data_IF_919666400937
#
_entry.id   IF_919666400937
#
_cell.length_a   1.000
_cell.length_b   1.000
_cell.length_c   1.000
_cell.angle_alpha   90.00
_cell.angle_beta   90.00
_cell.angle_gamma   90.00
#
_symmetry.space_group_name_H-M   'P 1'
#
loop_
_entity.id
_entity.type
_entity.pdbx_description
1 polymer ?
#
# COMPACT_ATOMS: atom_id res chain seq x y z
N UNK A 1 2.47 11.94 -12.65
CA UNK A 1 3.05 11.84 -11.70
C UNK A 1 4.22 12.46 -12.10
N UNK A 2 5.49 12.86 -12.87
CA UNK A 2 5.63 13.67 -13.73
C UNK A 2 5.56 14.89 -13.62
N UNK A 3 4.40 15.25 -14.42
CA UNK A 3 3.55 16.43 -14.82
C UNK A 3 3.08 16.90 -13.43
N UNK A 4 2.54 16.02 -12.47
CA UNK A 4 2.28 16.92 -11.10
C UNK A 4 3.11 17.36 -10.11
N UNK A 5 4.60 16.87 -10.24
CA UNK A 5 6.12 17.05 -9.42
C UNK A 5 6.38 18.91 -10.47
N UNK A 6 6.35 19.17 -11.85
CA UNK A 6 6.39 19.65 -12.80
C UNK A 6 5.79 21.22 -12.04
N UNK A 7 4.75 20.66 -11.90
CA UNK A 7 3.80 22.00 -11.41
C UNK A 7 4.56 22.78 -10.15
N UNK A 8 4.83 22.21 -9.20
CA UNK A 8 5.56 22.91 -8.24
C UNK A 8 4.82 23.27 -6.86
N UNK A 9 3.57 22.44 -6.78
CA UNK A 9 2.83 22.20 -5.82
C UNK A 9 3.03 22.00 -4.52
N UNK A 10 3.52 20.78 -4.66
CA UNK A 10 3.82 19.63 -3.41
C UNK A 10 2.52 19.33 -3.09
N UNK A 11 1.10 19.68 -3.60
CA UNK A 11 0.21 19.25 -3.23
C UNK A 11 -0.19 17.41 -3.15
N UNK A 12 -0.62 16.89 -2.10
CA UNK A 12 -0.85 15.52 -2.64
C UNK A 12 -1.28 14.83 -3.96
N UNK A 13 -0.57 13.79 -4.07
CA UNK A 13 -1.50 13.36 -5.31
C UNK A 13 -2.58 11.67 -4.75
N UNK A 14 -3.76 11.92 -5.08
CA UNK A 14 -4.74 10.48 -5.14
C UNK A 14 -4.13 9.29 -5.92
N UNK A 15 -4.01 8.25 -5.80
CA UNK A 15 -4.23 7.46 -6.50
C UNK A 15 -5.40 6.17 -6.60
N UNK A 16 -5.72 5.45 -7.13
CA UNK A 16 -6.50 4.61 -7.39
C UNK A 16 -6.06 3.16 -6.36
N UNK A 17 -5.81 3.32 -5.10
CA UNK A 17 -5.79 2.18 -4.22
C UNK A 17 -6.07 0.45 -4.79
N UNK A 18 -7.56 0.77 -5.67
CA UNK A 18 -8.06 -0.67 -6.16
C UNK A 18 -7.31 -1.06 -6.86
N UNK A 19 -7.58 -0.03 -8.03
CA UNK A 19 -6.31 -0.08 -9.09
C UNK A 19 -4.95 -1.37 -8.68
N UNK A 20 -4.25 -0.65 -7.37
CA UNK A 20 -2.74 -0.64 -7.24
C UNK A 20 -2.79 -2.47 -6.21
N UNK A 21 -4.42 -1.94 -5.10
CA UNK A 21 -4.26 -3.47 -4.16
C UNK A 21 -4.69 -4.59 -5.88
N UNK A 22 -5.30 -4.61 -6.68
CA UNK A 22 -5.49 -5.26 -7.84
C UNK A 22 -4.25 -6.38 -8.38
N UNK A 23 -2.84 -5.26 -8.48
CA UNK A 23 -1.60 -5.84 -9.14
C UNK A 23 -1.03 -7.06 -8.03
N UNK A 24 -1.10 -8.20 -9.12
CA UNK A 24 -0.69 -9.52 -8.39
C UNK A 24 0.25 -9.86 -7.22
N UNK A 25 1.47 -8.87 -6.99
CA UNK A 25 2.85 -8.76 -6.04
C UNK A 25 1.99 -7.66 -4.68
N UNK A 26 1.14 -7.01 -5.10
CA UNK A 26 0.46 -6.28 -3.45
C UNK A 26 -1.13 -7.18 -3.34
N UNK A 27 -1.64 -7.55 -4.16
CA UNK A 27 -2.83 -8.86 -3.90
C UNK A 27 -2.21 -9.96 -2.80
N UNK A 28 -0.88 -10.47 -3.87
CA UNK A 28 -0.63 -11.36 -2.98
C UNK A 28 0.59 -11.27 -1.52
N UNK A 29 0.57 -10.20 -0.91
CA UNK A 29 1.24 -9.38 -0.27
C UNK A 29 -0.14 -9.59 0.69
N UNK A 30 -1.13 -9.08 0.54
CA UNK A 30 -2.53 -8.41 1.13
C UNK A 30 -2.80 -9.53 1.72
N UNK A 31 -3.32 -10.74 0.79
CA UNK A 31 -3.36 -11.93 1.22
C UNK A 31 -3.08 -12.83 2.13
N UNK A 32 -1.55 -12.58 1.88
CA UNK A 32 -0.89 -13.46 3.03
C UNK A 32 -1.08 -12.88 4.59
N UNK A 33 -1.41 -11.15 4.44
CA UNK A 33 -1.77 -10.59 5.69
C UNK A 33 -2.78 -11.12 6.37
N UNK A 34 -3.87 -10.73 5.29
CA UNK A 34 -5.13 -11.54 5.94
C UNK A 34 -5.36 -12.60 6.37
N UNK A 35 -4.52 -13.71 6.00
CA UNK A 35 -4.60 -15.20 6.28
C UNK A 35 -4.06 -15.28 7.47
N UNK A 36 -2.92 -14.81 7.63
CA UNK A 36 -1.91 -14.68 9.20
C UNK A 36 -3.24 -14.02 10.20
N UNK A 37 -3.75 -13.15 10.23
CA UNK A 37 -4.65 -12.81 10.85
C UNK A 37 -5.87 -13.40 11.48
N UNK A 38 -6.14 -14.26 9.98
CA UNK A 38 -7.69 -15.49 10.26
C UNK A 38 -6.96 -16.13 10.86
N UNK A 39 -5.39 -16.55 10.84
CA UNK A 39 -5.24 -17.63 12.20
C UNK A 39 -4.84 -17.28 13.33
N UNK A 40 -4.55 -16.10 13.42
CA UNK A 40 -4.29 -15.79 14.99
C UNK A 40 -5.59 -15.64 15.98
N UNK A 41 -6.66 -14.47 14.92
CA UNK A 41 -7.63 -14.95 15.26
C UNK A 41 -8.51 -16.24 16.36
N UNK A 42 -8.28 -17.06 14.96
CA UNK A 42 -8.73 -18.56 15.44
C UNK A 42 -7.99 -19.25 16.13
N UNK A 43 -7.08 -19.09 16.64
CA UNK A 43 -6.19 -19.68 17.54
C UNK A 43 -6.67 -18.72 19.05
N UNK A 44 -6.60 -17.69 19.21
CA UNK A 44 -7.09 -17.06 20.11
C UNK A 44 -8.69 -17.51 20.52
N UNK A 45 -9.08 -17.25 19.66
CA UNK A 45 -10.58 -17.71 19.55
C UNK A 45 -10.82 -19.41 20.45
N UNK A 46 -10.47 -20.25 19.48
CA UNK A 46 -10.11 -21.56 20.38
C UNK A 46 -9.62 -22.06 21.29
N UNK A 47 -8.71 -21.25 21.87
CA UNK A 47 -8.41 -20.82 23.09
C UNK A 47 -8.96 -20.46 24.56
N UNK A 48 -10.35 -19.37 24.08
CA UNK A 48 -11.04 -19.18 24.64
C UNK A 48 -12.37 -19.95 24.65
N UNK A 49 -13.41 -19.11 25.14
CA UNK A 49 -14.85 -20.03 25.65
C UNK A 49 -15.60 -20.41 23.71
N UNK A 50 -14.87 -20.05 22.85
CA UNK A 50 -15.41 -20.17 21.40
C UNK A 50 -16.75 -19.67 21.43
N UNK A 51 -17.09 -18.66 21.88
CA UNK A 51 -18.78 -17.96 21.26
C UNK A 51 -17.89 -16.51 20.33
N UNK A 52 -18.86 -16.38 19.99
CA UNK A 52 -18.84 -15.57 18.55
C UNK A 52 -17.70 -14.15 18.94
N UNK A 53 -16.89 -13.58 18.33
CA UNK A 53 -15.48 -12.72 19.04
C UNK A 53 -15.43 -11.88 17.58
N UNK A 54 -14.65 -10.42 18.17
CA UNK A 54 -13.99 -10.00 16.93
C UNK A 54 -12.85 -9.41 17.18
N UNK A 55 -11.57 -9.51 16.71
CA UNK A 55 -10.31 -9.27 16.50
C UNK A 55 -9.82 -7.80 15.47
N UNK A 56 -9.49 -6.39 16.22
CA UNK A 56 -8.73 -5.87 15.68
C UNK A 56 -7.87 -6.29 15.17
N UNK A 57 -7.15 -5.69 14.06
CA UNK A 57 -6.06 -6.18 13.14
C UNK A 57 -5.72 -4.82 12.33
N UNK A 58 -4.05 -4.89 12.50
CA UNK A 58 -2.98 -3.92 12.11
C UNK A 58 -1.60 -4.90 11.35
N UNK A 59 -1.23 -4.09 9.96
CA UNK A 59 -0.25 -4.94 9.32
C UNK A 59 0.92 -4.23 9.66
N UNK A 60 1.17 -2.50 10.14
CA UNK A 60 1.96 -1.87 10.06
C UNK A 60 2.25 -1.37 8.42
N UNK A 61 2.77 -0.73 8.62
CA UNK A 61 3.34 0.05 6.95
C UNK A 61 4.14 -1.27 6.32
N UNK A 62 3.82 -1.61 5.20
CA UNK A 62 5.05 -2.12 4.26
C UNK A 62 5.06 -2.09 3.26
N UNK A 63 6.56 -2.05 2.57
CA UNK A 63 6.72 -1.94 1.45
C UNK A 63 5.91 -3.52 0.27
N UNK A 64 6.14 -2.72 -1.02
CA UNK A 64 5.69 -3.99 -1.99
C UNK A 64 6.53 -3.38 -3.64
N UNK A 65 7.79 -3.99 -3.74
CA UNK A 65 7.88 -3.22 -5.10
C UNK A 65 7.33 -3.96 -6.18
N UNK A 66 6.72 -2.99 -6.80
CA UNK A 66 6.17 -2.68 -8.40
C UNK A 66 7.10 -2.88 -9.73
N UNK A 67 7.61 -4.19 -10.31
CA UNK A 67 8.14 -4.36 -11.02
C UNK A 67 8.15 -4.10 -12.35
N UNK A 68 8.16 -3.85 -13.59
CA UNK A 68 8.24 -3.47 -14.93
C UNK A 68 7.41 -4.83 -15.42
N UNK A 69 7.57 -5.89 -14.96
CA UNK A 69 6.68 -7.09 -15.19
C UNK A 69 5.22 -7.31 -15.09
N UNK A 70 5.27 -6.72 -13.18
CA UNK A 70 3.90 -6.53 -12.28
C UNK A 70 3.07 -5.56 -13.53
N UNK A 71 3.86 -4.44 -13.69
CA UNK A 71 2.44 -3.41 -14.32
C UNK A 71 3.97 -2.06 -14.73
N UNK A 72 4.18 -1.96 -16.59
CA UNK A 72 5.03 -0.94 -16.61
C UNK A 72 4.69 0.68 -16.20
N UNK A 73 3.31 0.92 -16.32
CA UNK A 73 2.60 2.40 -15.44
C UNK A 73 3.18 2.66 -14.35
N UNK A 74 2.87 1.43 -13.55
CA UNK A 74 2.46 1.40 -11.68
C UNK A 74 4.14 1.49 -11.53
N UNK A 75 5.32 0.72 -12.68
CA UNK A 75 6.92 0.76 -12.26
C UNK A 75 7.14 2.14 -12.80
N UNK A 76 6.43 2.52 -13.96
CA UNK A 76 7.34 4.09 -13.92
C UNK A 76 6.72 5.28 -13.19
N UNK A 77 5.33 5.25 -12.79
CA UNK A 77 4.85 6.20 -11.58
C UNK A 77 5.21 5.73 -10.45
N UNK A 78 5.20 4.61 -9.53
CA UNK A 78 5.87 4.33 -8.49
C UNK A 78 6.73 3.76 -8.17
N UNK A 79 7.10 2.74 -8.95
CA UNK A 79 8.05 1.96 -8.32
C UNK A 79 7.63 0.44 -7.27
N UNK A 80 7.78 1.09 -6.61
CA UNK A 80 6.93 0.53 -5.52
C UNK A 80 6.31 1.37 -4.66
N UNK A 81 5.56 1.09 -3.19
CA UNK A 81 4.76 2.11 -2.77
C UNK A 81 4.50 1.09 -0.96
N UNK A 82 4.28 1.71 0.09
CA UNK A 82 3.84 1.45 0.98
C UNK A 82 2.64 1.09 0.71
N UNK A 83 2.12 0.01 1.66
CA UNK A 83 0.42 -0.02 2.63
C UNK A 83 0.67 -0.61 3.63
N UNK A 84 -0.67 -0.01 4.03
CA UNK A 84 -0.83 -1.19 5.33
C UNK A 84 -2.26 -1.47 5.48
N UNK A 85 -2.85 -2.34 5.90
CA UNK A 85 -4.19 -2.92 6.47
C UNK A 85 -4.60 -2.60 7.39
N UNK A 86 -5.46 -2.31 7.88
CA UNK A 86 -6.28 -2.30 9.18
C UNK A 86 -7.63 -2.78 9.13
N UNK A 87 -7.90 -3.63 9.78
CA UNK A 87 -8.88 -4.54 9.92
C UNK A 87 -9.72 -4.96 11.18
N UNK A 88 -10.67 -5.72 10.53
CA UNK A 88 -11.55 -6.21 12.15
C UNK A 88 -11.66 -8.20 11.12
N UNK A 89 -11.13 -8.92 12.33
CA UNK A 89 -11.65 -10.57 12.29
C UNK A 89 -12.32 -10.89 12.81
N UNK A 90 -13.48 -11.39 12.32
CA UNK A 90 -14.49 -11.82 13.08
C UNK A 90 -14.93 -13.57 12.99
N UNK A 91 -14.97 -13.97 14.19
CA UNK A 91 -14.88 -15.34 14.03
C UNK A 91 -16.37 -15.80 14.87
N UNK A 92 -17.19 -16.46 13.85
CA UNK A 92 -18.19 -16.81 14.64
C UNK A 92 -18.28 -18.44 15.37
N UNK A 93 -19.53 -18.84 15.72
CA UNK A 93 -19.20 -19.60 16.96
C UNK A 93 -19.12 -21.34 16.20
N UNK A 94 -19.20 -21.46 14.71
CA UNK A 94 -18.68 -22.68 14.54
C UNK A 94 -17.03 -22.22 13.87
N UNK A 95 -16.41 -21.16 14.05
CA UNK A 95 -14.45 -21.05 13.79
C UNK A 95 -15.12 -20.56 12.44
N UNK A 96 -16.19 -20.08 11.55
CA UNK A 96 -16.15 -19.30 10.27
C UNK A 96 -15.10 -18.24 10.67
N UNK A 97 -14.70 -17.60 9.80
CA UNK A 97 -13.65 -16.31 9.55
C UNK A 97 -13.98 -15.31 8.52
N UNK A 98 -14.42 -14.30 9.05
CA UNK A 98 -14.33 -13.00 8.02
C UNK A 98 -13.83 -11.82 8.17
N UNK A 99 -13.10 -10.74 7.57
CA UNK A 99 -11.77 -9.40 7.64
C UNK A 99 -12.81 -8.57 6.35
N UNK A 100 -13.04 -7.69 7.52
CA UNK A 100 -13.41 -6.11 7.03
C UNK A 100 -12.44 -5.92 7.57
N UNK A 101 -11.83 -5.14 5.82
CA UNK A 101 -10.48 -4.72 6.16
C UNK A 101 -10.27 -3.16 5.25
N UNK A 102 -9.41 -1.87 5.54
CA UNK A 102 -8.98 -1.17 4.84
C UNK A 102 -7.57 -0.98 4.31
N UNK A 103 -6.89 -0.97 3.09
CA UNK A 103 -6.16 -1.13 2.63
C UNK A 103 -6.03 0.65 2.13
N UNK A 104 -4.77 1.01 2.82
CA UNK A 104 -3.76 2.74 2.85
C UNK A 104 -2.79 2.24 1.79
N UNK A 105 -2.19 3.30 1.45
CA UNK A 105 -1.56 3.20 0.21
C UNK A 105 -0.77 4.57 0.48
N UNK A 106 0.64 5.01 0.73
CA UNK A 106 1.18 6.23 0.89
C UNK A 106 2.75 5.62 0.28
N UNK A 107 3.31 6.94 -0.48
CA UNK A 107 4.58 7.20 -0.94
C UNK A 107 4.99 8.60 -1.02
N UNK A 108 6.56 8.48 -0.31
CA UNK A 108 6.71 10.06 -0.83
C UNK A 108 7.41 10.01 -2.30
N UNK A 109 6.83 10.67 -3.25
CA UNK A 109 7.32 10.78 -4.35
C UNK A 109 8.50 11.85 -4.49
N UNK A 110 9.58 11.25 -4.77
CA UNK A 110 10.66 12.27 -4.55
C UNK A 110 11.38 12.06 -6.41
N UNK A 111 12.58 12.30 -6.28
CA UNK A 111 13.31 12.00 -7.64
C UNK A 111 15.20 11.77 -6.11
N UNK A 112 15.27 10.82 -6.23
CA UNK A 112 16.48 10.44 -5.69
C UNK A 112 17.84 10.62 -5.96
N UNK A 113 18.55 11.75 -5.18
CA UNK A 113 19.25 12.50 -5.66
C UNK A 113 20.42 11.76 -5.79
N UNK A 114 21.43 11.42 -6.89
CA UNK A 114 22.14 10.39 -7.30
C UNK A 114 21.37 9.07 -7.94
N UNK A 115 20.67 9.28 -7.43
CA UNK A 115 20.01 7.50 -8.73
C UNK A 115 19.99 8.06 -10.37
N UNK A 116 19.63 7.01 -10.91
CA UNK A 116 18.77 7.15 -12.30
C UNK A 116 18.09 6.04 -12.85
N UNK A 117 17.12 6.43 -13.51
CA UNK A 117 16.82 4.86 -14.49
C UNK A 117 16.60 5.36 -15.89
N UNK A 118 16.96 4.25 -16.27
CA UNK A 118 16.21 3.87 -17.73
C UNK A 118 17.65 5.23 -18.18
N UNK A 119 18.93 5.14 -17.97
CA UNK A 119 19.77 6.26 -18.64
C UNK A 119 19.83 8.13 -18.27
N UNK A 120 18.77 8.02 -17.47
CA UNK A 120 18.16 9.41 -17.16
C UNK A 120 18.70 9.51 -16.25
N UNK A 121 19.58 10.63 -15.30
CA UNK A 121 20.06 11.24 -14.14
C UNK A 121 18.94 11.85 -13.05
N UNK A 122 18.60 11.14 -12.07
CA UNK A 122 17.85 12.38 -11.16
C UNK A 122 17.99 13.12 -10.70
N UNK A 123 19.53 13.57 -10.51
CA UNK A 123 20.72 14.77 -9.74
C UNK A 123 19.60 15.85 -10.47
N UNK A 124 19.45 15.85 -11.88
CA UNK A 124 19.00 17.73 -12.15
C UNK A 124 17.23 17.95 -11.87
N UNK A 125 16.61 16.26 -11.68
CA UNK A 125 15.46 16.55 -11.75
C UNK A 125 15.62 16.86 -9.52
N UNK A 126 15.80 16.45 -9.04
CA UNK A 126 16.42 16.68 -7.05
C UNK A 126 16.60 17.88 -7.34
N UNK A 127 17.65 19.05 -8.12
CA UNK A 127 17.35 20.41 -8.01
C UNK A 127 16.67 21.39 -8.58
N UNK A 128 15.17 20.96 -9.32
CA UNK A 128 14.26 21.47 -9.51
C UNK A 128 13.27 21.17 -8.42
N UNK A 129 13.52 20.50 -7.19
CA UNK A 129 13.02 20.52 -5.84
C UNK A 129 13.61 22.00 -5.41
N UNK A 130 14.78 21.66 -4.50
CA UNK A 130 15.76 22.82 -4.29
C UNK A 130 15.72 24.58 -5.12
N UNK A 131 15.46 24.40 -5.91
CA UNK A 131 15.14 25.51 -6.25
C UNK A 131 13.56 25.90 -6.25
N UNK A 132 12.85 25.28 -5.60
CA UNK A 132 11.41 25.96 -5.90
C UNK A 132 11.03 25.27 -7.23
N UNK A 133 11.35 24.91 -8.38
CA UNK A 133 10.77 24.87 -10.02
C UNK A 133 9.85 23.84 -9.65
N UNK A 134 10.07 22.63 -9.54
CA UNK A 134 9.22 21.67 -9.13
C UNK A 134 8.68 21.68 -7.36
N UNK A 135 8.21 20.53 -7.45
CA UNK A 135 8.01 19.84 -5.59
C UNK A 135 7.91 18.60 -5.79
N UNK A 136 8.47 18.06 -4.70
CA UNK A 136 8.12 16.63 -3.87
C UNK A 136 6.32 16.38 -3.27
N UNK A 137 6.02 15.30 -3.43
CA UNK A 137 4.60 15.50 -2.95
C UNK A 137 4.38 14.03 -2.34
N UNK A 138 3.11 14.09 -1.40
CA UNK A 138 2.95 12.57 -0.76
C UNK A 138 1.91 11.71 -1.92
N UNK A 139 1.92 10.48 -2.24
CA UNK A 139 0.95 10.20 -2.72
C UNK A 139 0.34 8.86 -2.00
N UNK A 140 -0.91 9.12 -1.84
CA UNK A 140 -2.13 8.61 -1.58
C UNK A 140 -2.61 7.72 -1.90
N UNK A 141 -3.81 7.21 -1.43
CA UNK A 141 -5.12 6.28 -1.90
C UNK A 141 -5.32 5.00 -0.88
N UNK A 142 -6.84 4.54 -0.87
CA UNK A 142 -7.28 3.89 0.12
C UNK A 142 -8.69 3.00 -0.53
N UNK A 143 -8.34 1.76 -0.30
CA UNK A 143 -9.36 0.86 -0.56
C UNK A 143 -9.94 0.05 0.72
N UNK A 144 -11.42 -0.69 -0.06
CA UNK A 144 -11.86 -1.13 1.12
C UNK A 144 -12.11 -2.89 0.84
N UNK A 145 -12.26 -3.73 1.86
CA UNK A 145 -12.54 -5.20 1.32
C UNK A 145 -13.16 -5.90 2.51
N UNK A 146 -13.48 -6.79 1.79
CA UNK A 146 -14.13 -7.63 2.81
C UNK A 146 -13.95 -9.55 1.87
N UNK A 147 -12.97 -10.34 3.08
CA UNK A 147 -12.50 -11.98 2.71
C UNK A 147 -13.46 -12.50 3.46
N UNK A 148 -13.39 -13.74 2.89
CA UNK A 148 -14.22 -14.84 3.80
C UNK A 148 -13.36 -15.73 3.82
#
# INVERSE_FOLDING_TARGET
>A
MLRHYLRGNGTPHRVDAERLLALPAVRAAAEAQLARWRAEALERWAAGDRAPAAYPADSGWRDVLISRHVSRDWWLALRYVEFRLTGTVRVAADGTTVVDYRCAVHKAWNFDRGGRELGVPFTPFARLHETGLAKEFAVTGEAFGHHR
#
